data_IF_068449483398
#
_entry.id   IF_068449483398
#
_cell.length_a   1.000
_cell.length_b   1.000
_cell.length_c   1.000
_cell.angle_alpha   90.00
_cell.angle_beta   90.00
_cell.angle_gamma   90.00
#
_symmetry.space_group_name_H-M   'P 1'
#
loop_
_entity.id
_entity.type
_entity.pdbx_description
1 polymer ?
#
# COMPACT_ATOMS: atom_id res chain seq x y z
N UNK A 1 17.47 15.36 -6.44
CA UNK A 1 17.03 15.82 -5.09
C UNK A 1 17.52 17.11 -4.90
N UNK A 2 17.61 18.39 -5.79
CA UNK A 2 18.46 19.46 -5.99
C UNK A 2 17.61 20.27 -5.44
N UNK A 3 15.86 20.23 -5.58
CA UNK A 3 15.03 21.30 -5.13
C UNK A 3 14.47 20.71 -3.97
N UNK A 4 14.43 19.77 -2.91
CA UNK A 4 14.24 19.62 -1.92
C UNK A 4 14.88 20.05 -0.62
N UNK A 5 16.45 20.09 -0.87
CA UNK A 5 17.49 20.76 -0.33
C UNK A 5 17.44 21.95 0.05
N UNK A 6 16.40 22.33 -1.00
CA UNK A 6 16.38 24.14 -1.54
C UNK A 6 15.01 24.83 -0.73
N UNK A 7 14.27 24.39 -0.71
CA UNK A 7 12.41 24.62 -0.12
C UNK A 7 12.17 23.61 0.81
N UNK A 8 13.05 22.66 1.16
CA UNK A 8 11.62 21.95 2.51
C UNK A 8 10.72 21.33 1.73
N UNK A 9 9.86 21.82 0.78
CA UNK A 9 8.78 21.17 0.00
C UNK A 9 8.82 19.81 -0.21
N UNK A 10 8.38 18.75 -0.14
CA UNK A 10 8.15 17.52 -1.03
C UNK A 10 6.86 17.38 -2.06
N UNK A 11 6.11 18.71 -1.84
CA UNK A 11 5.03 18.14 -2.32
C UNK A 11 4.59 18.66 -3.76
N UNK A 12 6.04 19.50 -3.95
CA UNK A 12 5.79 20.31 -5.50
C UNK A 12 6.65 19.12 -6.25
N UNK A 13 7.62 17.97 -5.62
CA UNK A 13 8.13 17.14 -6.47
C UNK A 13 6.94 15.64 -6.57
N UNK A 14 6.50 15.59 -5.87
CA UNK A 14 5.36 14.61 -5.68
C UNK A 14 4.47 14.94 -6.48
N UNK A 15 3.95 15.90 -6.91
CA UNK A 15 3.02 16.30 -7.77
C UNK A 15 3.56 16.29 -9.07
N UNK A 16 4.46 16.92 -9.33
CA UNK A 16 5.47 17.00 -10.81
C UNK A 16 5.76 15.06 -10.71
N UNK A 17 5.83 14.28 -10.13
CA UNK A 17 5.95 12.66 -10.13
C UNK A 17 4.71 12.01 -10.83
N UNK A 18 3.70 12.55 -10.32
CA UNK A 18 2.01 11.65 -10.47
C UNK A 18 1.49 12.69 -11.55
N UNK A 19 1.65 14.41 -12.04
CA UNK A 19 1.48 14.68 -12.86
C UNK A 19 1.46 14.10 -14.37
N UNK A 20 0.42 13.73 -15.60
CA UNK A 20 0.64 12.96 -16.69
C UNK A 20 1.37 13.93 -17.46
N UNK A 21 2.28 13.27 -18.03
CA UNK A 21 3.10 14.34 -18.95
C UNK A 21 3.10 13.37 -20.62
N UNK A 22 4.29 14.48 -21.36
CA UNK A 22 3.69 14.03 -22.66
C UNK A 22 4.96 12.70 -22.80
N UNK A 23 6.11 13.11 -22.10
CA UNK A 23 7.18 11.90 -21.81
C UNK A 23 6.49 10.40 -21.08
N UNK A 24 5.78 10.24 -20.31
CA UNK A 24 5.13 9.72 -19.45
C UNK A 24 4.00 8.94 -20.61
N UNK A 25 3.61 9.57 -20.94
CA UNK A 25 2.32 8.82 -22.26
C UNK A 25 3.53 8.26 -23.26
N UNK A 26 4.33 8.78 -23.49
CA UNK A 26 4.75 7.97 -24.91
C UNK A 26 5.46 6.82 -24.07
N UNK A 27 6.58 7.05 -23.02
CA UNK A 27 7.13 5.92 -22.37
C UNK A 27 5.14 4.53 -22.33
N UNK A 28 4.96 4.98 -21.95
CA UNK A 28 3.24 4.29 -21.13
C UNK A 28 3.12 3.63 -22.87
N UNK A 29 2.73 4.34 -23.46
CA UNK A 29 2.54 3.80 -25.07
C UNK A 29 3.59 2.81 -26.02
N UNK A 30 4.73 2.79 -25.32
CA UNK A 30 5.53 2.30 -25.82
C UNK A 30 5.81 0.59 -24.89
N UNK A 31 5.61 1.58 -23.64
CA UNK A 31 6.10 -0.17 -22.65
C UNK A 31 4.44 -0.66 -22.33
N UNK A 32 3.52 -0.29 -22.71
CA UNK A 32 1.62 -1.01 -22.44
C UNK A 32 2.13 -2.35 -23.28
N UNK A 33 2.23 -2.24 -24.55
CA UNK A 33 2.24 -3.79 -24.92
C UNK A 33 2.53 -4.92 -24.93
N UNK A 34 3.99 -4.72 -24.22
CA UNK A 34 5.16 -5.63 -24.02
C UNK A 34 4.45 -5.78 -22.50
N UNK A 35 4.20 -4.67 -21.48
CA UNK A 35 3.88 -5.41 -20.24
C UNK A 35 2.59 -5.86 -19.33
N UNK A 36 1.61 -5.63 -20.20
CA UNK A 36 0.40 -5.23 -19.59
C UNK A 36 -0.67 -5.81 -20.47
N UNK A 37 -1.55 -6.56 -20.26
CA UNK A 37 -3.29 -7.43 -20.87
C UNK A 37 -4.18 -6.57 -20.45
N UNK A 38 -4.91 -6.70 -21.79
CA UNK A 38 -6.41 -5.90 -21.40
C UNK A 38 -7.15 -6.87 -20.51
N UNK A 39 -7.11 -5.96 -19.15
CA UNK A 39 -8.79 -7.36 -18.82
C UNK A 39 -10.05 -6.90 -19.38
N UNK A 40 -11.04 -7.58 -18.70
CA UNK A 40 -12.34 -8.21 -18.69
C UNK A 40 -13.24 -6.74 -18.06
N UNK A 41 -14.12 -6.22 -18.84
CA UNK A 41 -14.90 -5.13 -18.03
C UNK A 41 -15.22 -3.91 -18.55
N UNK A 42 -16.24 -2.88 -18.61
CA UNK A 42 -16.72 -1.76 -19.05
C UNK A 42 -15.84 -1.13 -19.80
N UNK A 43 -14.79 -0.65 -18.90
CA UNK A 43 -13.62 0.34 -18.86
C UNK A 43 -12.50 -0.30 -19.67
N UNK A 44 -12.72 -1.46 -19.63
CA UNK A 44 -10.93 -2.57 -20.03
C UNK A 44 -10.00 -2.17 -19.45
N UNK A 45 -9.32 -1.83 -18.20
CA UNK A 45 -8.35 -1.08 -17.85
C UNK A 45 -7.27 -2.29 -18.25
N UNK A 46 -6.05 -1.64 -18.26
CA UNK A 46 -4.63 -2.58 -18.48
C UNK A 46 -4.24 -3.13 -18.17
N UNK A 47 -4.22 -4.11 -17.17
CA UNK A 47 -4.08 -5.20 -16.04
C UNK A 47 -2.29 -5.51 -16.43
N UNK A 48 -1.68 -5.61 -15.25
CA UNK A 48 -0.21 -6.78 -15.53
C UNK A 48 -0.70 -8.06 -15.77
N UNK A 49 0.01 -8.93 -16.07
CA UNK A 49 -0.45 -10.22 -16.19
C UNK A 49 0.26 -10.56 -14.93
N UNK A 50 -0.72 -11.66 -14.10
CA UNK A 50 -0.13 -11.97 -13.26
C UNK A 50 1.00 -13.25 -13.50
N UNK A 51 1.62 -13.25 -13.17
CA UNK A 51 2.68 -14.63 -13.36
C UNK A 51 1.61 -15.89 -13.10
N UNK A 52 1.68 -17.07 -13.71
CA UNK A 52 0.82 -18.22 -13.25
C UNK A 52 1.33 -18.49 -11.73
N UNK A 53 0.62 -18.98 -10.85
CA UNK A 53 0.72 -19.64 -9.22
C UNK A 53 1.61 -20.42 -9.55
N UNK A 54 3.30 -20.17 -8.92
CA UNK A 54 4.00 -21.11 -8.49
C UNK A 54 3.43 -22.18 -7.18
N UNK A 55 3.78 -23.54 -7.59
CA UNK A 55 3.82 -24.33 -5.72
C UNK A 55 4.07 -23.33 -4.73
N UNK A 56 5.08 -22.60 -4.31
CA UNK A 56 5.53 -21.74 -3.36
C UNK A 56 4.58 -21.00 -3.50
N UNK A 57 3.73 -20.23 -4.27
CA UNK A 57 2.92 -18.81 -3.56
C UNK A 57 1.63 -19.82 -3.05
N UNK A 58 1.30 -20.85 -3.16
CA UNK A 58 0.36 -21.79 -2.24
C UNK A 58 0.92 -21.78 -0.91
N UNK A 59 0.08 -20.88 -0.08
CA UNK A 59 0.42 -20.95 1.37
C UNK A 59 -1.12 -21.58 1.54
N UNK A 60 -1.03 -22.30 2.71
CA UNK A 60 -2.10 -22.14 3.52
C UNK A 60 -1.99 -21.70 4.70
N UNK A 61 -3.07 -21.04 5.42
CA UNK A 61 -3.06 -20.48 6.75
C UNK A 61 -2.97 -21.45 7.81
N UNK A 62 -2.50 -21.26 8.44
CA UNK A 62 -2.09 -21.39 9.80
C UNK A 62 -3.33 -21.60 10.97
N UNK A 63 -3.89 -22.41 12.16
CA UNK A 63 -5.10 -21.91 12.47
C UNK A 63 -5.53 -20.97 13.24
N UNK A 64 -3.88 -20.05 13.72
CA UNK A 64 -3.80 -19.38 14.49
C UNK A 64 -4.37 -17.95 13.33
N UNK A 65 -3.75 -18.00 12.04
CA UNK A 65 -4.59 -16.74 11.06
C UNK A 65 -5.66 -16.60 10.76
N UNK A 66 -6.40 -18.31 11.12
CA UNK A 66 -7.60 -18.05 10.80
C UNK A 66 -8.43 -17.94 12.10
N UNK A 67 -8.05 -18.03 13.09
CA UNK A 67 -9.20 -17.28 14.36
C UNK A 67 -8.18 -15.61 14.31
N UNK A 68 -7.30 -14.65 14.18
CA UNK A 68 -7.08 -13.59 13.42
C UNK A 68 -8.15 -13.13 12.33
N UNK A 69 -8.44 -14.19 11.47
CA UNK A 69 -9.11 -13.39 10.13
C UNK A 69 -10.62 -13.61 10.69
N UNK A 70 -10.98 -14.46 11.52
CA UNK A 70 -12.47 -14.65 12.53
C UNK A 70 -12.75 -13.22 13.45
N UNK A 71 -11.41 -12.43 14.16
CA UNK A 71 -11.69 -11.60 15.27
C UNK A 71 -11.49 -10.68 13.80
N UNK A 72 -10.89 -10.32 13.11
CA UNK A 72 -10.79 -9.08 12.22
C UNK A 72 -12.48 -8.94 11.26
N UNK A 73 -12.94 -10.04 10.77
CA UNK A 73 -14.47 -9.95 10.51
C UNK A 73 -15.39 -9.20 11.68
N UNK A 74 -15.36 -9.88 12.65
CA UNK A 74 -15.60 -9.17 13.33
C UNK A 74 -15.70 -7.82 13.48
N UNK A 75 -14.76 -7.21 14.11
CA UNK A 75 -14.20 -6.01 14.12
C UNK A 75 -14.79 -5.19 12.85
N UNK A 76 -14.75 -5.58 11.59
CA UNK A 76 -15.00 -5.16 10.23
C UNK A 76 -16.34 -4.86 10.31
N UNK A 77 -17.32 -5.98 10.59
CA UNK A 77 -18.54 -5.58 10.75
C UNK A 77 -19.20 -4.70 11.59
N UNK A 78 -18.69 -4.49 12.42
CA UNK A 78 -18.85 -3.65 13.96
C UNK A 78 -19.04 -1.70 12.92
N UNK A 79 -18.45 -1.94 11.81
CA UNK A 79 -18.18 0.03 11.55
C UNK A 79 -17.25 0.11 12.49
N UNK A 80 -16.86 1.77 11.90
CA UNK A 80 -15.98 2.79 12.30
C UNK A 80 -15.82 3.34 13.67
N UNK A 81 -16.36 2.47 14.68
CA UNK A 81 -16.42 2.76 16.09
C UNK A 81 -14.89 2.28 16.78
N UNK A 82 -13.63 1.77 16.07
CA UNK A 82 -12.51 2.03 16.94
C UNK A 82 -12.09 3.25 16.71
N UNK A 83 -12.66 3.99 17.67
CA UNK A 83 -12.70 5.21 18.26
C UNK A 83 -10.74 4.71 19.15
N UNK A 84 -9.62 5.39 18.58
CA UNK A 84 -8.68 5.84 18.75
C UNK A 84 -8.91 6.49 19.86
N UNK A 85 -9.25 5.85 21.23
CA UNK A 85 -9.25 6.77 22.39
C UNK A 85 -7.23 6.88 22.49
N UNK A 86 -7.25 8.18 22.47
CA UNK A 86 -6.04 8.12 22.74
C UNK A 86 -5.43 8.28 24.07
N UNK A 87 -4.62 7.10 24.56
CA UNK A 87 -4.16 6.62 25.58
C UNK A 87 -2.90 7.84 25.85
N UNK A 88 -3.23 8.87 25.91
CA UNK A 88 -2.70 9.76 26.47
C UNK A 88 -1.60 9.57 27.59
N UNK A 89 -0.89 9.12 28.01
CA UNK A 89 0.04 8.80 29.06
C UNK A 89 0.52 7.58 29.23
N UNK A 90 1.58 6.73 28.70
CA UNK A 90 2.66 5.39 29.36
C UNK A 90 3.83 5.55 28.35
N UNK A 91 4.21 6.64 28.55
CA UNK A 91 5.91 6.88 28.47
C UNK A 91 6.29 5.99 29.44
N UNK A 92 6.30 4.49 29.06
CA UNK A 92 7.19 3.51 29.78
C UNK A 92 8.44 4.64 30.27
N UNK A 93 8.99 5.71 31.63
CA UNK A 93 9.81 5.56 32.38
C UNK A 93 10.73 4.06 32.28
N UNK A 94 11.99 3.69 31.38
CA UNK A 94 12.82 3.27 31.05
C UNK A 94 14.43 3.85 31.36
N UNK A 95 14.50 4.53 33.22
CA UNK A 95 15.53 4.72 33.58
C UNK A 95 15.50 4.94 35.35
N UNK A 96 15.06 3.96 35.81
CA UNK A 96 15.13 3.92 37.02
C UNK A 96 15.39 2.15 37.53
N UNK A 97 16.32 1.71 37.05
CA UNK A 97 16.76 0.14 37.94
C UNK A 97 18.41 -0.30 37.35
N UNK A 98 19.07 0.81 37.78
CA UNK A 98 20.89 1.01 37.92
C UNK A 98 21.18 1.66 38.49
N UNK A 99 21.03 1.31 39.99
CA UNK A 99 22.07 1.87 40.84
C UNK A 99 21.74 0.93 42.21
#
# INVERSE_FOLDING_TARGET
>A
MRDQARSGDGLRWIGRLFRPSFTKRLVFALTSPFMLERGKGPTKPKRLPFRAAKSRDMWEQSEAALEVKAQWEIARRGGGHTSFESRDGEAHETEATLS
#
